data_IF_047408438708
#
_entry.id   IF_047408438708
#
_cell.length_a   1.000
_cell.length_b   1.000
_cell.length_c   1.000
_cell.angle_alpha   90.00
_cell.angle_beta   90.00
_cell.angle_gamma   90.00
#
_symmetry.space_group_name_H-M   'P 1'
#
loop_
_entity.id
_entity.type
_entity.pdbx_description
1 polymer ?
#
# COMPACT_ATOMS: atom_id res chain seq x y z
N UNK A 1 32.83 30.90 10.87
CA UNK A 1 34.08 29.92 10.62
C UNK A 1 33.90 28.65 9.77
N UNK A 2 35.43 28.51 8.73
CA UNK A 2 35.16 26.93 8.49
C UNK A 2 35.72 26.11 8.84
N UNK A 3 34.73 25.08 9.00
CA UNK A 3 35.34 23.35 9.34
C UNK A 3 36.46 23.36 9.17
N UNK A 4 36.91 22.50 10.22
CA UNK A 4 38.31 22.07 9.89
C UNK A 4 37.85 20.45 9.45
N UNK A 5 39.05 19.93 9.14
CA UNK A 5 39.17 18.42 8.70
C UNK A 5 38.54 17.48 9.31
N UNK A 6 38.76 17.73 10.55
CA UNK A 6 38.41 16.85 11.42
C UNK A 6 36.43 16.59 11.43
N UNK A 7 36.19 17.79 11.85
CA UNK A 7 35.07 17.98 11.48
C UNK A 7 34.37 18.07 10.54
N UNK A 8 34.79 18.00 8.97
CA UNK A 8 34.54 17.69 8.24
C UNK A 8 34.28 16.60 7.27
N UNK A 9 35.10 15.82 7.77
CA UNK A 9 35.33 14.16 7.83
C UNK A 9 33.92 13.72 8.88
N UNK A 10 33.98 14.00 10.28
CA UNK A 10 32.36 13.67 10.74
C UNK A 10 31.32 13.80 10.37
N UNK A 11 31.29 14.90 9.80
CA UNK A 11 29.72 15.47 8.96
C UNK A 11 29.87 14.70 7.70
N UNK A 12 30.24 14.31 6.56
CA UNK A 12 30.98 13.65 5.92
C UNK A 12 30.37 12.29 6.08
N UNK A 13 30.81 11.33 6.96
CA UNK A 13 30.65 10.09 7.60
C UNK A 13 29.03 9.99 8.14
N UNK A 14 28.52 11.21 8.71
CA UNK A 14 27.04 11.10 9.42
C UNK A 14 26.16 11.29 8.12
N UNK A 15 26.73 11.90 7.04
CA UNK A 15 25.53 11.97 5.92
C UNK A 15 25.48 10.76 5.21
N UNK A 16 26.70 9.99 5.16
CA UNK A 16 26.74 8.53 4.34
C UNK A 16 25.73 7.56 5.11
N UNK A 17 25.98 7.94 6.76
CA UNK A 17 25.00 7.04 7.18
C UNK A 17 23.66 7.47 7.74
N UNK A 18 23.70 8.94 7.46
CA UNK A 18 22.17 9.07 7.20
C UNK A 18 21.44 8.67 6.00
N UNK A 19 21.98 8.77 4.78
CA UNK A 19 21.39 8.35 3.54
C UNK A 19 21.58 7.04 3.49
N UNK A 20 21.91 6.13 4.42
CA UNK A 20 21.90 4.61 4.52
C UNK A 20 20.04 4.21 5.47
N UNK A 21 20.28 4.80 6.11
CA UNK A 21 19.11 4.87 6.88
C UNK A 21 17.96 5.49 6.31
N UNK A 22 18.08 6.08 5.28
CA UNK A 22 16.70 6.80 4.67
C UNK A 22 16.55 5.86 3.56
N UNK A 23 17.53 5.33 2.78
CA UNK A 23 17.39 4.32 1.80
C UNK A 23 16.58 2.95 2.18
N UNK A 24 16.92 2.62 3.66
CA UNK A 24 16.26 1.52 4.49
C UNK A 24 14.82 1.55 5.06
N UNK A 25 14.85 3.00 4.98
CA UNK A 25 13.46 3.61 5.33
C UNK A 25 12.18 3.29 3.84
N UNK A 26 12.92 3.64 3.17
CA UNK A 26 12.43 3.55 1.27
C UNK A 26 12.10 2.06 1.31
N UNK A 27 13.09 1.26 1.69
CA UNK A 27 12.55 -0.20 1.53
C UNK A 27 11.77 -0.78 2.56
N UNK A 28 11.78 -0.19 3.55
CA UNK A 28 10.71 -0.67 4.53
C UNK A 28 9.20 -0.39 4.17
N UNK A 29 8.91 0.93 3.59
CA UNK A 29 7.49 1.58 2.86
C UNK A 29 7.10 0.98 1.78
N UNK A 30 8.42 0.85 0.97
CA UNK A 30 7.58 -0.31 -0.41
C UNK A 30 7.00 -1.75 0.44
N UNK A 31 7.78 -2.13 1.32
CA UNK A 31 7.65 -3.68 1.54
C UNK A 31 6.01 -3.60 1.89
N UNK A 32 6.11 -2.48 3.30
CA UNK A 32 4.62 -2.22 3.72
C UNK A 32 3.08 -2.02 2.54
N UNK A 33 3.85 -1.22 1.68
CA UNK A 33 2.50 -0.85 0.84
C UNK A 33 2.64 -2.42 -0.09
N UNK A 34 3.36 -3.05 -0.22
CA UNK A 34 2.97 -4.53 -0.88
C UNK A 34 2.05 -4.93 0.10
N UNK A 35 2.29 -5.21 1.77
CA UNK A 35 1.46 -6.25 1.72
C UNK A 35 0.04 -5.52 1.92
N UNK A 36 0.13 -4.06 2.07
CA UNK A 36 -1.31 -3.67 1.60
C UNK A 36 -1.90 -3.79 0.61
N UNK A 37 -1.40 -3.83 -0.20
CA UNK A 37 -2.02 -4.08 -1.79
C UNK A 37 -2.34 -5.67 -1.76
N UNK A 38 -1.74 -6.20 -1.22
CA UNK A 38 -2.18 -7.96 -0.83
C UNK A 38 -3.76 -8.24 -0.21
N UNK A 39 -3.29 -7.75 0.85
CA UNK A 39 -4.56 -7.58 1.81
C UNK A 39 -6.02 -6.87 1.15
N UNK A 40 -5.95 -5.76 0.03
CA UNK A 40 -6.66 -4.83 -0.48
C UNK A 40 -7.53 -5.71 -1.08
N UNK A 41 -6.62 -6.60 -2.40
CA UNK A 41 -6.78 -7.82 -2.78
C UNK A 41 -8.16 -8.99 -2.43
N UNK A 42 -7.16 -9.61 -1.48
CA UNK A 42 -7.78 -10.55 -0.93
C UNK A 42 -9.33 -10.16 0.00
N UNK A 43 -9.57 -8.85 0.64
CA UNK A 43 -10.57 -8.45 0.92
C UNK A 43 -11.40 -7.91 -0.32
N UNK A 44 -11.14 -7.70 -1.65
CA UNK A 44 -11.76 -7.54 -2.47
C UNK A 44 -12.74 -8.70 -2.85
N UNK A 45 -11.71 -9.61 -3.34
CA UNK A 45 -12.10 -10.74 -4.11
C UNK A 45 -13.53 -11.81 -2.11
N UNK A 46 -13.08 -11.22 -1.48
CA UNK A 46 -14.02 -11.58 -0.07
C UNK A 46 -15.54 -11.50 -0.61
N UNK A 47 -15.46 -9.72 -1.00
CA UNK A 47 -16.80 -8.86 -1.04
C UNK A 47 -17.37 -9.24 -2.36
N UNK A 48 -16.33 -9.40 -3.52
CA UNK A 48 -16.83 -10.36 -4.54
C UNK A 48 -17.84 -11.78 -4.13
N UNK A 49 -17.32 -12.17 -3.16
CA UNK A 49 -17.75 -13.87 -3.24
C UNK A 49 -19.02 -13.68 -2.04
N UNK A 50 -18.70 -12.33 -1.53
CA UNK A 50 -20.80 -11.91 -0.60
C UNK A 50 -20.96 -11.79 -1.63
N UNK A 51 -21.34 -10.92 -2.40
CA UNK A 51 -21.87 -10.73 -3.59
C UNK A 51 -22.36 -11.54 -4.64
N UNK A 52 -21.83 -12.30 -4.99
CA UNK A 52 -22.39 -13.25 -5.57
C UNK A 52 -23.43 -14.72 -4.34
N UNK A 53 -22.94 -14.20 -3.66
CA UNK A 53 -23.99 -15.54 -2.47
C UNK A 53 -25.05 -14.33 -1.96
N UNK A 54 -24.98 -13.56 -2.27
CA UNK A 54 -25.85 -12.30 -1.68
C UNK A 54 -27.21 -12.32 -3.54
N UNK A 55 -26.55 -12.40 -4.76
CA UNK A 55 -26.98 -12.46 -5.57
C UNK A 55 -27.71 -13.67 -5.93
N UNK A 56 -27.27 -14.56 -5.57
CA UNK A 56 -27.80 -16.28 -5.43
C UNK A 56 -28.80 -16.78 -5.09
N UNK A 57 -29.23 -15.76 -3.40
CA UNK A 57 -29.74 -16.00 -2.38
C UNK A 57 -30.92 -15.59 -3.33
N UNK A 58 -31.23 -14.12 -3.60
CA UNK A 58 -31.63 -13.04 -3.32
C UNK A 58 -32.62 -13.70 -4.70
N UNK A 59 -32.02 -14.32 -6.03
CA UNK A 59 -32.54 -14.76 -6.69
C UNK A 59 -33.74 -15.94 -6.55
N UNK A 60 -32.99 -16.99 -5.72
CA UNK A 60 -33.75 -17.97 -5.06
C UNK A 60 -34.81 -17.58 -4.00
N UNK A 61 -34.83 -16.24 -3.64
CA UNK A 61 -36.01 -15.88 -3.21
C UNK A 61 -37.05 -15.03 -3.69
N UNK A 62 -37.05 -14.76 -5.36
CA UNK A 62 -37.74 -14.22 -6.21
C UNK A 62 -37.57 -12.45 -6.29
N UNK A 63 -36.38 -12.35 -5.12
CA UNK A 63 -36.35 -10.43 -5.19
C UNK A 63 -35.16 -10.04 -6.11
N UNK A 64 -35.63 -8.94 -6.79
CA UNK A 64 -34.95 -8.34 -7.91
C UNK A 64 -34.00 -7.29 -6.81
N UNK A 65 -32.83 -7.51 -7.08
CA UNK A 65 -31.68 -6.84 -7.01
C UNK A 65 -30.14 -6.34 -7.89
N UNK A 66 -30.33 -5.11 -7.68
CA UNK A 66 -29.55 -4.33 -8.51
C UNK A 66 -27.70 -4.00 -7.51
N UNK A 67 -26.92 -5.06 -7.74
CA UNK A 67 -25.78 -4.66 -7.19
C UNK A 67 -25.16 -3.77 -8.22
N UNK A 68 -24.34 -2.50 -7.81
CA UNK A 68 -23.31 -1.75 -8.40
C UNK A 68 -21.90 -2.45 -8.34
N UNK A 69 -21.57 -2.61 -9.66
CA UNK A 69 -20.03 -2.70 -10.06
C UNK A 69 -19.22 -2.10 -9.58
N UNK A 70 -19.09 -1.15 -8.44
CA UNK A 70 -17.73 -0.97 -7.99
C UNK A 70 -16.77 -1.74 -8.43
N UNK A 71 -16.41 -1.23 -9.22
CA UNK A 71 -14.68 -1.57 -9.50
C UNK A 71 -14.06 -0.53 -9.13
N UNK A 72 -13.78 -0.16 -7.56
CA UNK A 72 -12.87 0.44 -7.17
C UNK A 72 -11.80 0.49 -7.91
N UNK A 73 -10.89 1.05 -8.61
CA UNK A 73 -10.16 1.23 -8.79
C UNK A 73 -8.97 1.74 -8.01
N UNK A 74 -8.03 0.85 -7.65
CA UNK A 74 -7.26 0.73 -7.03
C UNK A 74 -5.55 1.79 -7.61
N UNK A 75 -6.11 2.65 -7.85
CA UNK A 75 -5.12 3.79 -8.98
C UNK A 75 -5.05 4.40 -8.24
N UNK A 76 -5.13 4.93 -7.36
CA UNK A 76 -4.82 6.51 -6.35
C UNK A 76 -4.07 6.31 -5.12
N UNK A 77 -3.30 5.27 -4.77
CA UNK A 77 -2.31 4.56 -3.95
C UNK A 77 -0.70 5.10 -5.19
N UNK A 78 -0.45 6.13 -4.37
CA UNK A 78 0.62 6.61 -4.92
C UNK A 78 1.18 5.52 -5.74
N UNK A 79 1.96 5.52 -6.88
CA UNK A 79 3.17 5.33 -7.40
C UNK A 79 4.29 6.10 -6.51
N UNK A 80 4.99 5.06 -5.64
CA UNK A 80 6.62 5.73 -5.41
C UNK A 80 7.35 5.21 -6.72
#
# INVERSE_FOLDING_TARGET
MALNTDQEALYRKTMQEVRKQLAALDAQIEKELQLVREKLAALQEQKKTYKLVLEGTAKLLGLEMELEDEEEKITDMPKV
#
